data_IF_999177356982
#
_entry.id   IF_999177356982
#
_cell.length_a   1.000
_cell.length_b   1.000
_cell.length_c   1.000
_cell.angle_alpha   90.00
_cell.angle_beta   90.00
_cell.angle_gamma   90.00
#
_symmetry.space_group_name_H-M   'P 1'
#
loop_
_entity.id
_entity.type
_entity.pdbx_description
1 polymer ?
#
# COMPACT_ATOMS: atom_id res chain seq x y z
N UNK A 1 11.53 25.63 -9.67
CA UNK A 1 11.03 24.64 -9.37
C UNK A 1 10.22 23.99 -9.78
N UNK A 2 10.44 22.71 -9.81
CA UNK A 2 9.62 21.68 -10.36
C UNK A 2 8.45 21.19 -9.22
N UNK A 3 7.16 21.54 -9.10
CA UNK A 3 6.36 20.52 -8.44
C UNK A 3 6.09 19.04 -8.53
N UNK A 4 6.12 18.83 -7.75
CA UNK A 4 5.59 16.91 -7.97
C UNK A 4 4.07 16.89 -6.63
N UNK A 5 3.49 16.12 -7.93
CA UNK A 5 2.10 16.54 -7.16
C UNK A 5 1.91 14.30 -6.92
N UNK A 6 1.70 14.46 -5.24
CA UNK A 6 1.37 12.74 -4.95
C UNK A 6 -0.10 13.19 -4.42
N UNK A 7 -0.34 12.05 -5.49
CA UNK A 7 -1.95 11.40 -5.33
C UNK A 7 -1.99 10.30 -4.89
N UNK A 8 -3.50 10.18 -3.87
CA UNK A 8 -3.57 9.73 -2.97
C UNK A 8 -5.18 9.15 -3.05
N UNK A 9 -5.26 7.72 -2.67
CA UNK A 9 -6.72 7.38 -2.35
C UNK A 9 -7.41 8.72 -1.58
N UNK A 10 -9.34 8.69 -1.66
CA UNK A 10 -9.81 9.50 -0.48
C UNK A 10 -9.40 8.93 0.36
N UNK A 11 -9.00 10.21 1.42
CA UNK A 11 -8.78 10.86 2.82
C UNK A 11 -9.69 9.57 3.78
N UNK A 12 -8.82 9.21 4.98
CA UNK A 12 -9.61 8.51 6.00
C UNK A 12 -9.71 7.02 5.65
N UNK A 13 -9.64 6.34 4.70
CA UNK A 13 -9.65 4.92 4.71
C UNK A 13 -8.12 4.32 4.85
N UNK A 14 -7.31 4.88 4.97
CA UNK A 14 -5.79 3.81 5.79
C UNK A 14 -4.82 4.82 5.56
N UNK A 15 -4.08 4.80 6.49
CA UNK A 15 -3.22 5.65 7.11
C UNK A 15 -1.64 5.02 6.34
N UNK A 16 -1.43 3.77 6.44
CA UNK A 16 -0.02 3.72 5.82
C UNK A 16 0.29 3.89 4.83
N UNK A 17 -0.43 4.33 3.58
CA UNK A 17 0.94 4.60 2.56
C UNK A 17 0.97 6.35 2.44
N UNK A 18 -0.08 6.92 3.35
CA UNK A 18 -0.19 8.08 3.80
C UNK A 18 1.57 8.73 4.41
N UNK A 19 1.33 7.23 5.79
CA UNK A 19 2.76 7.76 6.45
C UNK A 19 4.02 7.35 5.67
N UNK A 20 4.02 6.51 4.85
CA UNK A 20 5.16 6.29 4.13
C UNK A 20 5.66 7.55 3.25
N UNK A 21 4.70 8.09 2.60
CA UNK A 21 4.90 9.29 1.95
C UNK A 21 5.03 10.55 2.52
N UNK A 22 4.46 10.79 3.79
CA UNK A 22 4.98 12.02 4.35
C UNK A 22 6.61 11.64 4.82
N UNK A 23 7.17 10.56 4.84
CA UNK A 23 8.58 10.50 5.09
C UNK A 23 9.17 10.98 3.56
N UNK A 24 8.63 10.50 2.68
CA UNK A 24 9.10 10.88 1.13
C UNK A 24 8.99 11.86 1.22
N UNK A 25 7.89 12.69 1.37
CA UNK A 25 7.96 14.39 1.18
C UNK A 25 8.82 15.23 2.02
N UNK A 26 8.94 14.84 3.66
CA UNK A 26 9.90 15.71 4.27
C UNK A 26 11.08 15.41 3.85
N UNK A 27 11.61 14.36 3.24
CA UNK A 27 13.39 14.15 2.35
C UNK A 27 13.36 14.76 1.11
N UNK A 28 12.15 14.79 0.20
CA UNK A 28 12.24 16.17 -0.98
C UNK A 28 12.01 17.83 -0.36
N UNK A 29 11.57 17.87 0.49
CA UNK A 29 11.46 19.59 0.82
C UNK A 29 12.70 19.70 1.79
N UNK A 30 13.78 18.97 2.09
CA UNK A 30 15.09 18.70 2.33
C UNK A 30 15.95 19.51 0.67
N UNK A 31 15.69 18.50 0.10
CA UNK A 31 16.07 18.91 -1.54
C UNK A 31 15.28 19.72 -2.34
N UNK A 32 14.62 21.17 -1.62
CA UNK A 32 13.86 22.11 -2.17
C UNK A 32 13.09 21.64 -3.24
N UNK A 33 12.25 20.50 -3.29
CA UNK A 33 11.37 19.82 -3.94
C UNK A 33 10.19 20.54 -3.61
N UNK A 34 8.86 20.92 -4.14
CA UNK A 34 7.47 21.30 -3.73
C UNK A 34 6.65 20.42 -4.08
N UNK A 35 6.19 19.80 -2.82
CA UNK A 35 5.42 18.47 -2.81
C UNK A 35 3.86 19.13 -2.57
N UNK A 36 2.98 18.73 -3.62
CA UNK A 36 1.59 18.94 -3.38
C UNK A 36 0.75 17.76 -3.30
N UNK A 37 -0.13 17.52 -2.03
CA UNK A 37 -0.69 16.34 -1.81
C UNK A 37 -2.45 16.70 -2.25
N UNK A 38 -2.36 15.39 -3.48
CA UNK A 38 -4.09 15.28 -3.84
C UNK A 38 -4.96 14.48 -3.28
N UNK A 39 -6.13 14.83 -3.00
CA UNK A 39 -6.62 13.35 -2.57
C UNK A 39 -7.74 13.03 -3.18
N UNK A 40 -8.35 11.84 -4.09
CA UNK A 40 -9.34 11.64 -4.66
C UNK A 40 -10.36 11.63 -4.02
N UNK A 41 -11.68 12.23 -4.53
CA UNK A 41 -12.74 12.89 -4.01
C UNK A 41 -13.83 11.58 -3.95
N UNK A 42 -13.66 10.65 -5.13
CA UNK A 42 -14.24 9.19 -4.90
C UNK A 42 -13.84 8.04 -4.55
N UNK A 43 -13.89 7.39 -3.23
CA UNK A 43 -13.70 6.21 -2.87
C UNK A 43 -14.17 4.74 -3.67
N UNK A 44 -15.55 4.74 -3.95
CA UNK A 44 -16.18 3.86 -4.37
C UNK A 44 -15.74 3.29 -5.92
N UNK A 45 -15.80 2.28 -6.40
CA UNK A 45 -15.18 1.91 -7.54
C UNK A 45 -16.36 1.21 -8.21
N UNK A 46 -16.82 2.64 -8.91
CA UNK A 46 -18.05 2.08 -10.18
C UNK A 46 -17.11 3.11 -11.50
N UNK A 47 -17.91 3.37 -12.65
CA UNK A 47 -17.78 3.88 -14.18
C UNK A 47 -17.57 5.21 -14.05
N UNK A 48 -18.43 5.64 -13.23
CA UNK A 48 -18.49 7.01 -13.24
C UNK A 48 -17.84 8.06 -11.89
N UNK A 49 -17.20 7.46 -11.05
CA UNK A 49 -16.57 7.79 -10.08
C UNK A 49 -14.55 7.52 -10.56
N UNK A 50 -14.27 6.37 -11.52
CA UNK A 50 -13.46 6.27 -12.15
C UNK A 50 -13.39 7.54 -12.89
N UNK A 51 -14.18 7.25 -14.01
CA UNK A 51 -13.75 8.45 -14.54
C UNK A 51 -13.72 10.31 -14.03
N UNK A 52 -14.37 10.57 -12.83
CA UNK A 52 -14.92 12.00 -12.29
C UNK A 52 -13.09 11.93 -11.47
N UNK A 53 -12.25 10.76 -11.22
CA UNK A 53 -11.37 10.82 -10.30
C UNK A 53 -10.23 11.07 -11.79
N UNK A 54 -10.76 10.17 -12.82
CA UNK A 54 -9.55 10.33 -13.88
C UNK A 54 -9.31 11.94 -13.88
N UNK A 55 -10.33 12.59 -14.29
CA UNK A 55 -10.87 13.78 -14.99
C UNK A 55 -10.25 14.64 -14.03
N UNK A 56 -10.51 14.20 -12.42
CA UNK A 56 -10.01 15.71 -11.05
C UNK A 56 -8.40 15.35 -11.46
N UNK A 57 -7.37 14.00 -11.50
CA UNK A 57 -6.32 14.60 -11.21
C UNK A 57 -5.84 14.97 -12.87
N UNK A 58 -6.01 14.85 -14.14
CA UNK A 58 -5.58 15.29 -15.13
C UNK A 58 -5.65 16.79 -15.29
N UNK A 59 -6.54 17.62 -14.36
CA UNK A 59 -7.05 18.87 -14.14
C UNK A 59 -5.76 19.43 -13.32
N UNK A 60 -5.74 18.76 -11.91
CA UNK A 60 -4.45 19.21 -11.16
C UNK A 60 -2.94 19.06 -11.52
N UNK A 61 -2.78 18.08 -12.43
CA UNK A 61 -1.65 17.75 -12.54
C UNK A 61 -0.67 18.09 -13.58
N UNK A 62 -0.04 18.98 -13.83
CA UNK A 62 0.66 19.65 -15.01
C UNK A 62 2.38 19.24 -14.65
N UNK A 63 2.71 18.56 -14.03
CA UNK A 63 4.11 18.25 -13.94
C UNK A 63 4.46 17.07 -13.67
N UNK A 64 5.60 16.61 -12.79
CA UNK A 64 6.21 15.17 -12.22
C UNK A 64 4.73 14.75 -11.28
N UNK A 65 3.73 13.83 -11.87
CA UNK A 65 2.52 12.94 -10.76
C UNK A 65 3.12 11.45 -10.64
N UNK A 66 3.20 11.74 -9.12
CA UNK A 66 3.60 10.44 -7.95
C UNK A 66 2.14 9.62 -7.78
N UNK A 67 1.50 8.59 -8.40
CA UNK A 67 0.20 7.81 -7.79
C UNK A 67 0.64 7.60 -6.30
N UNK A 68 0.39 7.79 -5.52
CA UNK A 68 1.25 6.34 -4.22
C UNK A 68 0.34 5.46 -3.65
N UNK A 69 -0.46 4.99 -4.41
CA UNK A 69 -0.95 3.93 -3.62
C UNK A 69 -2.36 3.11 -4.76
N UNK A 70 -3.10 2.53 -4.21
CA UNK A 70 -3.93 1.38 -4.87
C UNK A 70 -4.76 2.17 -5.80
N UNK A 71 -5.31 3.20 -6.16
CA UNK A 71 -5.86 3.85 -7.12
C UNK A 71 -4.96 4.04 -8.85
N UNK A 72 -4.27 3.11 -9.18
CA UNK A 72 -3.60 3.31 -10.45
C UNK A 72 -4.50 4.05 -11.37
N UNK A 73 -5.65 3.58 -11.99
CA UNK A 73 -6.17 4.36 -12.71
C UNK A 73 -6.22 5.96 -13.15
N UNK A 74 -5.87 6.26 -11.79
CA UNK A 74 -6.55 7.57 -11.50
C UNK A 74 -5.05 8.68 -12.72
N UNK A 75 -4.62 8.05 -13.34
CA UNK A 75 -3.15 8.67 -13.68
C UNK A 75 -3.50 8.70 -15.39
N UNK A 76 -4.05 7.87 -15.86
CA UNK A 76 -4.46 7.08 -17.52
C UNK A 76 -4.65 8.98 -18.41
N UNK A 77 -5.01 10.16 -17.50
CA UNK A 77 -4.77 10.88 -18.43
C UNK A 77 -4.05 12.19 -18.07
N UNK A 78 -3.11 12.06 -17.16
CA UNK A 78 -2.54 13.46 -16.96
C UNK A 78 -1.10 13.73 -17.76
N UNK A 79 -0.88 14.63 -17.59
CA UNK A 79 -0.48 15.35 -18.70
C UNK A 79 1.53 15.06 -17.81
N UNK A 80 2.39 15.24 -18.70
CA UNK A 80 3.91 15.35 -17.88
C UNK A 80 4.19 13.91 -17.33
N UNK A 81 5.40 13.90 -16.53
CA UNK A 81 5.71 12.55 -16.10
C UNK A 81 5.25 12.05 -15.14
N UNK A 82 4.88 10.85 -15.27
CA UNK A 82 4.22 9.93 -14.06
C UNK A 82 5.10 9.16 -13.49
N UNK A 83 4.92 8.91 -12.13
CA UNK A 83 5.65 8.40 -11.20
C UNK A 83 4.21 7.26 -10.61
N UNK A 84 4.34 5.73 -10.95
CA UNK A 84 3.66 4.76 -10.39
C UNK A 84 4.01 3.85 -9.06
N UNK A 85 3.72 4.02 -7.61
CA UNK A 85 4.61 3.11 -6.99
C UNK A 85 3.20 1.91 -6.82
N UNK A 86 3.66 0.93 -6.85
CA UNK A 86 2.71 -0.20 -6.11
C UNK A 86 3.45 -1.14 -5.22
N UNK A 87 2.46 -1.60 -4.69
CA UNK A 87 2.77 -1.64 -3.20
C UNK A 87 2.31 -2.85 -2.97
N UNK A 88 1.51 -3.70 -3.51
CA UNK A 88 0.71 -5.24 -3.97
C UNK A 88 0.73 -5.33 -5.23
N UNK A 89 0.29 -6.48 -5.53
CA UNK A 89 -0.06 -7.66 -6.28
C UNK A 89 -1.31 -8.25 -6.03
N UNK A 90 -1.62 -8.44 -5.35
CA UNK A 90 -2.58 -9.39 -4.48
C UNK A 90 -4.13 -9.55 -5.46
N UNK A 91 -4.77 -7.84 -6.27
CA UNK A 91 -5.58 -8.07 -7.34
C UNK A 91 -5.27 -9.14 -8.48
N UNK A 92 -4.49 -9.04 -8.89
CA UNK A 92 -3.89 -10.19 -10.11
C UNK A 92 -3.92 -11.82 -9.47
N UNK A 93 -4.23 -12.17 -8.29
CA UNK A 93 -3.87 -13.22 -7.97
C UNK A 93 -5.48 -14.08 -7.27
N UNK A 94 -6.15 -12.86 -6.30
CA UNK A 94 -7.21 -13.49 -6.18
C UNK A 94 -8.64 -13.51 -7.08
N UNK A 95 -8.29 -12.41 -8.03
CA UNK A 95 -9.61 -12.20 -8.81
C UNK A 95 -9.63 -13.29 -9.87
N UNK A 96 -10.78 -13.69 -10.30
CA UNK A 96 -11.07 -14.77 -11.40
C UNK A 96 -12.13 -14.27 -12.47
N UNK A 97 -11.84 -14.61 -14.13
CA UNK A 97 -12.87 -14.32 -14.98
C UNK A 97 -12.95 -13.11 -15.59
N UNK A 98 -13.74 -12.44 -15.65
CA UNK A 98 -13.93 -11.07 -16.56
C UNK A 98 -13.08 -9.86 -15.71
N UNK A 99 -13.87 -10.09 -14.22
CA UNK A 99 -13.65 -8.86 -13.49
C UNK A 99 -11.95 -9.03 -13.54
N UNK A 100 -11.30 -10.00 -13.33
CA UNK A 100 -9.87 -10.20 -13.32
C UNK A 100 -9.01 -9.64 -14.26
N UNK A 101 -9.78 -9.70 -15.51
CA UNK A 101 -8.96 -8.54 -16.83
C UNK A 101 -8.84 -7.78 -16.59
N UNK A 102 -10.36 -7.13 -16.61
CA UNK A 102 -10.87 -5.65 -16.37
C UNK A 102 -9.38 -4.74 -15.22
N UNK A 103 -9.58 -5.62 -14.09
CA UNK A 103 -8.56 -5.02 -13.13
C UNK A 103 -6.63 -4.78 -13.72
N UNK A 104 -6.57 -6.37 -14.09
CA UNK A 104 -5.49 -6.14 -15.01
C UNK A 104 -5.29 -5.28 -15.63
N UNK A 105 -6.39 -4.96 -16.34
CA UNK A 105 -5.69 -3.90 -17.61
C UNK A 105 -6.16 -2.55 -17.25
N UNK A 106 -7.01 -2.33 -16.47
CA UNK A 106 -7.73 -0.74 -15.82
C UNK A 106 -6.46 -0.65 -14.39
N UNK A 107 -5.80 -1.52 -13.90
CA UNK A 107 -5.27 -1.43 -12.69
C UNK A 107 -4.03 -0.96 -12.89
N UNK A 108 -3.35 -1.84 -13.91
CA UNK A 108 -1.96 -2.59 -14.06
C UNK A 108 -1.25 -2.31 -15.28
N UNK A 109 -1.95 -2.70 -16.04
CA UNK A 109 -1.47 -2.90 -17.81
C UNK A 109 -1.60 -1.24 -18.15
N UNK A 110 -2.42 -0.12 -18.16
CA UNK A 110 -2.77 1.28 -18.97
C UNK A 110 -1.92 2.07 -18.12
N UNK A 111 -1.92 1.44 -16.72
CA UNK A 111 -1.15 2.69 -15.93
C UNK A 111 0.20 2.38 -15.69
N UNK A 112 0.79 1.62 -15.77
CA UNK A 112 2.33 0.68 -16.31
C UNK A 112 2.79 1.62 -17.46
N UNK A 113 2.13 1.21 -18.42
CA UNK A 113 1.92 2.09 -19.90
C UNK A 113 1.76 3.39 -19.82
N UNK A 114 1.47 3.95 -19.34
CA UNK A 114 1.14 5.52 -19.15
C UNK A 114 2.70 5.85 -18.29
N UNK A 115 2.89 5.42 -17.12
CA UNK A 115 3.82 5.88 -15.94
C UNK A 115 5.09 6.07 -17.28
N UNK A 116 5.92 6.69 -16.86
CA UNK A 116 7.50 6.87 -16.80
C UNK A 116 8.23 6.17 -16.45
N UNK A 117 7.88 6.26 -14.87
CA UNK A 117 8.83 5.00 -14.28
C UNK A 117 7.42 4.44 -12.99
N UNK A 118 8.10 3.20 -12.92
CA UNK A 118 7.26 2.17 -12.05
C UNK A 118 7.74 1.94 -10.51
N UNK A 119 7.65 2.25 -9.29
CA UNK A 119 8.26 1.69 -8.45
C UNK A 119 7.15 0.63 -7.75
N UNK A 120 8.28 -0.44 -7.18
CA UNK A 120 7.59 -1.28 -6.21
C UNK A 120 8.62 -1.35 -5.11
N UNK A 121 7.96 -1.94 -3.68
CA UNK A 121 8.50 -2.00 -2.56
C UNK A 121 9.06 -3.05 -2.09
N UNK A 122 9.66 -4.31 -3.49
CA UNK A 122 9.95 -5.67 -2.97
C UNK A 122 11.14 -5.91 -4.10
N UNK A 123 11.21 -7.01 -4.14
CA UNK A 123 11.95 -7.87 -5.12
C UNK A 123 10.51 -8.63 -5.29
N UNK A 124 9.81 -9.22 -4.50
CA UNK A 124 8.73 -10.58 -4.66
C UNK A 124 7.63 -9.60 -5.29
N UNK A 125 7.07 -8.51 -5.52
CA UNK A 125 6.05 -7.54 -5.70
C UNK A 125 7.07 -7.32 -7.54
N UNK A 126 8.10 -6.93 -7.63
CA UNK A 126 8.74 -6.51 -8.68
C UNK A 126 9.03 -7.39 -9.69
N UNK A 127 8.93 -9.23 -8.92
CA UNK A 127 9.36 -10.51 -10.13
C UNK A 127 7.79 -10.63 -10.58
N UNK A 128 7.19 -10.72 -9.90
CA UNK A 128 5.42 -10.56 -9.89
C UNK A 128 4.78 -9.91 -11.09
N UNK A 129 5.15 -8.35 -11.16
CA UNK A 129 5.01 -7.72 -12.02
C UNK A 129 5.28 -7.95 -13.49
N UNK A 130 7.03 -8.37 -13.02
CA UNK A 130 7.46 -9.25 -14.54
C UNK A 130 6.99 -9.98 -15.13
N UNK A 131 6.68 -11.23 -14.47
CA UNK A 131 6.02 -12.39 -14.77
C UNK A 131 4.49 -11.71 -15.32
N UNK A 132 3.29 -11.05 -14.82
CA UNK A 132 2.10 -10.49 -15.71
C UNK A 132 2.50 -9.40 -16.60
N UNK A 133 3.42 -8.79 -16.75
CA UNK A 133 3.58 -7.79 -17.78
C UNK A 133 5.27 -7.51 -18.56
N UNK A 134 5.95 -8.48 -18.89
CA UNK A 134 7.18 -8.78 -19.06
C UNK A 134 7.64 -7.85 -19.47
N UNK A 135 6.99 -6.93 -21.19
CA UNK A 135 6.58 -5.66 -21.31
C UNK A 135 7.70 -4.53 -20.92
N UNK A 136 7.33 -4.55 -19.60
CA UNK A 136 7.20 -3.15 -18.24
C UNK A 136 9.04 -3.45 -18.29
N UNK A 137 9.41 -4.80 -17.68
CA UNK A 137 10.97 -4.97 -16.80
C UNK A 137 11.72 -3.65 -16.67
N UNK A 138 11.80 -3.04 -17.92
CA UNK A 138 12.80 -1.99 -17.50
C UNK A 138 12.52 -0.50 -16.70
N UNK A 139 10.63 -0.59 -16.92
CA UNK A 139 10.31 0.74 -16.15
C UNK A 139 9.81 0.57 -14.57
N UNK A 140 10.39 -0.85 -14.09
CA UNK A 140 10.28 -1.57 -12.72
C UNK A 140 11.35 -1.30 -12.18
N UNK A 141 11.42 -0.35 -10.96
CA UNK A 141 12.37 -0.29 -9.66
C UNK A 141 12.08 -0.70 -8.79
N UNK A 142 12.81 -1.18 -8.11
CA UNK A 142 12.74 -1.72 -6.62
C UNK A 142 12.93 -0.27 -5.75
N UNK A 143 12.01 0.31 -5.26
CA UNK A 143 12.57 1.56 -3.79
C UNK A 143 11.70 0.85 -2.59
N UNK A 144 12.17 0.57 -2.00
CA UNK A 144 11.94 0.07 -0.33
C UNK A 144 11.05 1.38 -0.27
N UNK A 145 10.40 1.08 1.18
CA UNK A 145 9.56 1.94 2.30
C UNK A 145 10.59 2.62 3.00
N UNK A 146 10.72 4.24 3.05
CA UNK A 146 11.55 4.30 3.88
C UNK A 146 10.80 4.15 5.53
N UNK A 147 11.87 3.93 6.41
CA UNK A 147 12.21 4.10 8.05
C UNK A 147 11.38 5.52 8.58
N UNK A 148 10.29 5.74 9.19
CA UNK A 148 10.19 6.75 9.95
C UNK A 148 11.32 6.83 10.62
N UNK A 149 11.56 8.33 10.56
CA UNK A 149 12.95 8.71 11.55
C UNK A 149 12.41 8.81 13.01
N UNK A 150 11.34 8.87 13.59
CA UNK A 150 10.75 9.18 14.48
C UNK A 150 10.62 8.11 15.87
N UNK A 151 11.27 6.72 14.97
CA UNK A 151 11.61 5.60 15.47
C UNK A 151 13.32 5.34 16.35
N UNK A 152 13.02 5.64 17.29
CA UNK A 152 14.31 5.47 18.00
C UNK A 152 14.39 4.47 18.47
N UNK A 153 15.56 3.21 18.59
CA UNK A 153 15.77 2.12 19.08
C UNK A 153 15.90 2.47 20.46
N UNK A 154 15.28 1.38 21.34
CA UNK A 154 15.24 1.11 22.75
C UNK A 154 16.08 -0.38 22.89
N UNK A 155 17.22 -0.47 23.51
CA UNK A 155 17.32 -2.15 23.85
C UNK A 155 15.90 -2.17 25.05
N UNK A 156 15.51 -3.87 24.73
CA UNK A 156 15.01 -4.12 25.92
C UNK A 156 15.55 -5.75 26.08
N UNK A 157 15.81 -6.20 27.17
CA UNK A 157 16.39 -7.32 27.56
C UNK A 157 14.84 -8.58 26.71
N UNK A 158 15.33 -9.55 26.32
CA UNK A 158 14.32 -10.77 25.50
C UNK A 158 13.94 -11.77 26.74
N UNK A 159 12.77 -12.23 27.19
CA UNK A 159 12.24 -12.75 27.94
C UNK A 159 11.96 -14.26 27.22
N UNK A 160 13.12 -14.96 27.18
CA UNK A 160 13.09 -16.35 26.64
C UNK A 160 12.07 -17.20 27.56
N UNK A 161 12.13 -17.11 28.78
CA UNK A 161 10.45 -17.90 29.44
C UNK A 161 8.97 -17.35 29.02
N UNK A 162 9.09 -16.43 28.68
CA UNK A 162 7.34 -15.50 28.40
C UNK A 162 7.74 -14.52 27.81
N UNK A 163 8.30 -15.05 25.84
CA UNK A 163 8.31 -13.75 25.25
C UNK A 163 6.79 -13.10 24.99
N UNK A 164 7.12 -11.80 24.36
CA UNK A 164 6.12 -11.13 24.03
C UNK A 164 6.00 -11.32 22.12
N UNK A 165 4.68 -11.66 22.20
CA UNK A 165 4.74 -11.55 20.39
C UNK A 165 3.93 -10.33 20.53
N UNK A 166 3.91 -9.58 19.34
CA UNK A 166 3.03 -8.55 18.84
C UNK A 166 2.53 -8.53 17.69
N UNK A 167 1.12 -8.83 17.41
CA UNK A 167 0.28 -8.51 16.58
C UNK A 167 -0.26 -7.38 16.14
N UNK A 168 0.09 -6.64 14.49
CA UNK A 168 -0.37 -5.68 14.38
C UNK A 168 -1.63 -5.98 13.10
N UNK A 169 -2.76 -5.32 13.41
CA UNK A 169 -4.41 -5.53 12.76
C UNK A 169 -5.08 -6.85 13.33
N UNK A 170 -6.46 -6.74 12.86
CA UNK A 170 -7.20 -7.67 13.17
C UNK A 170 -8.05 -8.23 11.84
N UNK A 171 -7.96 -7.70 10.97
CA UNK A 171 -8.57 -7.88 9.76
C UNK A 171 -8.48 -9.91 8.95
N UNK A 172 -9.15 -9.96 8.75
CA UNK A 172 -9.22 -11.57 8.00
C UNK A 172 -7.53 -11.86 7.41
N UNK A 173 -7.03 -11.32 6.44
CA UNK A 173 -5.70 -11.42 6.22
C UNK A 173 -4.50 -11.20 7.06
N UNK A 174 -5.02 -10.79 8.17
CA UNK A 174 -4.18 -10.81 9.44
C UNK A 174 -3.52 -12.10 9.76
N UNK A 175 -4.41 -13.34 9.94
CA UNK A 175 -4.58 -14.64 9.96
C UNK A 175 -4.36 -14.92 11.54
N UNK A 176 -5.22 -13.91 12.14
CA UNK A 176 -5.40 -14.46 13.96
C UNK A 176 -5.85 -15.42 14.08
N UNK A 177 -6.63 -16.18 13.19
CA UNK A 177 -7.68 -17.23 13.59
C UNK A 177 -6.70 -18.60 13.27
N UNK A 178 -5.69 -18.09 12.86
CA UNK A 178 -4.67 -19.04 12.99
C UNK A 178 -2.91 -18.66 13.34
N UNK A 179 -2.99 -17.93 13.94
CA UNK A 179 -1.78 -17.40 14.89
C UNK A 179 -2.12 -18.12 16.26
N UNK A 180 -3.71 -17.83 16.77
CA UNK A 180 -4.11 -17.68 18.00
C UNK A 180 -3.70 -19.51 18.53
N UNK A 181 -4.53 -20.43 17.97
CA UNK A 181 -4.02 -22.18 18.13
C UNK A 181 -2.76 -22.44 17.69
N UNK A 182 -2.15 -21.98 17.09
CA UNK A 182 -0.29 -22.29 16.36
C UNK A 182 0.38 -22.07 18.03
N UNK A 183 -0.10 -20.72 18.90
CA UNK A 183 0.00 -20.76 20.29
C UNK A 183 0.60 -21.62 21.32
N UNK A 184 -0.80 -22.53 20.65
CA UNK A 184 -1.34 -23.32 21.98
C UNK A 184 -0.16 -23.87 22.36
N UNK A 185 0.18 -23.98 23.78
CA UNK A 185 1.29 -24.43 24.44
C UNK A 185 2.55 -24.09 24.68
N UNK A 186 2.77 -23.02 23.71
CA UNK A 186 3.66 -22.31 23.92
C UNK A 186 3.70 -20.90 25.47
N UNK A 187 4.71 -21.27 26.17
CA UNK A 187 4.56 -20.26 26.94
C UNK A 187 5.09 -18.71 26.66
N UNK A 188 3.69 -17.92 26.43
CA UNK A 188 4.23 -16.75 25.81
C UNK A 188 2.71 -15.46 26.07
N UNK A 189 2.90 -14.32 25.71
CA UNK A 189 2.24 -13.25 25.62
C UNK A 189 1.87 -12.84 24.49
N UNK A 190 0.14 -12.71 23.66
CA UNK A 190 0.25 -12.48 22.55
C UNK A 190 -0.45 -11.12 22.94
N UNK A 191 0.05 -10.22 22.33
CA UNK A 191 -0.36 -8.42 22.04
C UNK A 191 -0.84 -8.55 20.78
N UNK A 192 -2.13 -8.29 20.58
CA UNK A 192 -2.87 -7.58 19.49
C UNK A 192 -3.12 -6.46 19.42
N UNK A 193 -2.60 -5.04 18.40
CA UNK A 193 -3.28 -4.34 18.25
C UNK A 193 -4.16 -4.27 16.85
N UNK A 194 -5.02 -3.55 16.83
CA UNK A 194 -6.52 -3.43 16.29
C UNK A 194 -7.44 -3.13 16.65
N UNK A 195 -8.45 -3.15 15.40
CA UNK A 195 -9.63 -2.97 16.00
C UNK A 195 -10.35 -4.26 16.94
N UNK A 196 -11.07 -4.01 17.47
CA UNK A 196 -11.66 -5.08 19.00
C UNK A 196 -12.34 -6.23 17.46
N UNK A 197 -12.28 -7.12 18.04
CA UNK A 197 -13.19 -8.12 17.46
C UNK A 197 -13.88 -9.42 18.61
N UNK A 198 -14.52 -9.60 18.30
CA UNK A 198 -15.55 -10.50 19.51
C UNK A 198 -14.97 -11.98 19.26
N UNK A 199 -15.10 -12.42 17.86
CA UNK A 199 -14.68 -13.81 17.30
C UNK A 199 -13.72 -13.97 17.96
N UNK A 200 -12.14 -13.23 17.93
CA UNK A 200 -11.04 -13.21 18.66
C UNK A 200 -10.76 -13.43 20.10
N UNK A 201 -11.39 -12.64 20.66
CA UNK A 201 -11.76 -13.09 22.21
C UNK A 201 -12.06 -14.27 22.34
N UNK A 202 -13.16 -14.61 21.88
CA UNK A 202 -13.77 -16.09 22.47
C UNK A 202 -12.62 -17.03 22.09
N UNK A 203 -12.01 -16.50 20.83
CA UNK A 203 -11.02 -17.95 20.42
C UNK A 203 -9.61 -17.95 21.92
N UNK A 204 -9.43 -16.39 22.54
CA UNK A 204 -8.40 -16.67 23.36
C UNK A 204 -8.79 -17.46 24.89
N UNK A 205 -10.52 -17.11 24.76
CA UNK A 205 -10.62 -17.55 26.19
C UNK A 205 -10.50 -19.40 25.78
N UNK A 206 -11.17 -19.87 25.05
CA UNK A 206 -10.61 -21.20 24.75
C UNK A 206 -9.75 -21.78 24.65
N UNK A 207 -8.58 -20.98 24.38
CA UNK A 207 -7.19 -21.30 24.87
C UNK A 207 -6.73 -21.27 26.13
N UNK A 208 -7.24 -20.61 27.07
CA UNK A 208 -6.32 -20.42 28.42
C UNK A 208 -7.82 -22.07 29.48
N UNK A 209 -8.95 -22.47 28.70
CA UNK A 209 -9.68 -23.07 29.54
C UNK A 209 -8.98 -24.71 28.82
#
# INVERSE_FOLDING_TARGET
MKDVFFVYRKSGLNYSIEHVFNTVESGLRKENVLVKNIFLPYARVCVSNLLRNILYVKRLCNSITHLTGDTHYAILLCKGKVVLTIHDTRFLDFEHGLKKMIFKWLWFYLPMRKASYVTCISNEVREKLISYFPRFKDKIHIIYNPLDTNYNYKFKLFNEGCPIILHIGTAENKNLERLIPALKGINCELHIVGKYRKDIEDMQLLLQS
#
